data_IF_137213082442
#
_entry.id   IF_137213082442
#
_cell.length_a   1.000
_cell.length_b   1.000
_cell.length_c   1.000
_cell.angle_alpha   90.00
_cell.angle_beta   90.00
_cell.angle_gamma   90.00
#
_symmetry.space_group_name_H-M   'P 1'
#
loop_
_entity.id
_entity.type
_entity.pdbx_description
1 polymer ?
#
# COMPACT_ATOMS: atom_id res chain seq x y z
N UNK A 1 -3.81 27.90 -21.16
CA UNK A 1 -2.72 27.60 -19.81
C UNK A 1 -3.33 27.46 -18.59
N UNK A 2 -3.95 26.57 -18.02
CA UNK A 2 -4.24 26.56 -16.82
C UNK A 2 -2.86 26.18 -15.97
N UNK A 3 -2.25 26.82 -15.37
CA UNK A 3 -1.19 26.49 -14.09
C UNK A 3 -1.88 25.59 -13.40
N UNK A 4 -1.74 24.26 -12.97
CA UNK A 4 -1.82 23.31 -11.89
C UNK A 4 -1.36 24.11 -10.86
N UNK A 5 -2.10 24.11 -9.81
CA UNK A 5 -1.64 24.30 -8.13
C UNK A 5 -0.54 23.70 -7.84
N UNK A 6 0.50 23.77 -7.54
CA UNK A 6 1.24 22.84 -6.77
C UNK A 6 0.61 21.75 -6.03
N UNK A 7 -0.01 20.88 -6.03
CA UNK A 7 0.02 19.51 -5.51
C UNK A 7 1.23 19.05 -4.79
N UNK A 8 1.55 19.81 -3.37
CA UNK A 8 2.91 19.20 -2.64
C UNK A 8 3.49 17.44 -2.35
N UNK A 9 3.14 17.32 -3.44
CA UNK A 9 3.67 15.73 -3.98
C UNK A 9 4.99 15.49 -4.17
N UNK A 10 5.54 14.93 -3.29
CA UNK A 10 7.37 14.91 -3.52
C UNK A 10 7.59 13.91 -4.41
N UNK A 11 8.37 14.63 -5.56
CA UNK A 11 8.52 13.73 -7.11
C UNK A 11 9.35 12.36 -7.19
N UNK A 12 8.78 11.75 -7.86
CA UNK A 12 9.90 9.99 -8.14
C UNK A 12 11.12 10.43 -8.08
N UNK A 13 11.68 9.86 -7.23
CA UNK A 13 13.59 10.01 -7.76
C UNK A 13 13.89 8.50 -7.88
N UNK A 14 14.48 8.70 -9.70
CA UNK A 14 14.79 7.55 -10.51
C UNK A 14 16.15 6.93 -9.58
N UNK A 15 17.06 7.99 -8.87
CA UNK A 15 18.31 6.90 -7.88
C UNK A 15 17.73 6.48 -7.20
N UNK A 16 16.69 6.78 -6.42
CA UNK A 16 16.16 6.29 -5.40
C UNK A 16 15.50 4.76 -5.65
N UNK A 17 14.99 4.71 -6.94
CA UNK A 17 14.66 3.90 -7.44
C UNK A 17 15.58 2.38 -8.30
N UNK A 18 16.33 3.08 -8.83
CA UNK A 18 17.26 2.49 -9.42
C UNK A 18 18.27 1.38 -7.73
N UNK A 19 18.68 2.22 -6.62
CA UNK A 19 19.31 1.79 -5.59
C UNK A 19 18.43 0.72 -5.09
N UNK A 20 17.09 1.03 -5.15
CA UNK A 20 16.56 -0.07 -4.37
C UNK A 20 16.22 -1.07 -5.30
N UNK A 21 15.48 -1.38 -6.38
CA UNK A 21 15.75 -2.15 -7.46
C UNK A 21 17.39 -3.02 -7.37
N UNK A 22 17.98 -2.23 -7.05
CA UNK A 22 20.14 -3.23 -7.00
C UNK A 22 19.81 -3.90 -5.90
N UNK A 23 19.57 -3.01 -4.89
CA UNK A 23 19.33 -4.09 -3.42
C UNK A 23 18.37 -5.43 -3.77
N UNK A 24 17.16 -5.26 -4.15
CA UNK A 24 16.32 -6.27 -4.61
C UNK A 24 16.88 -7.19 -5.53
N UNK A 25 17.36 -6.64 -6.17
CA UNK A 25 17.94 -7.89 -7.32
C UNK A 25 19.00 -8.68 -6.72
N UNK A 26 19.88 -7.64 -6.06
CA UNK A 26 20.91 -8.14 -5.30
C UNK A 26 20.07 -9.19 -3.91
N UNK A 27 19.27 -9.11 -3.89
CA UNK A 27 18.85 -10.39 -2.88
C UNK A 27 18.31 -11.11 -3.50
N UNK A 28 18.50 -11.69 -4.86
CA UNK A 28 17.85 -12.90 -5.67
C UNK A 28 16.22 -12.23 -5.93
N UNK A 29 15.41 -11.07 -5.79
CA UNK A 29 14.17 -10.48 -5.69
C UNK A 29 13.01 -11.61 -5.06
N UNK A 30 12.04 -10.87 -5.56
CA UNK A 30 10.54 -11.33 -5.13
C UNK A 30 9.72 -11.76 -5.99
N UNK A 31 8.82 -12.85 -6.14
CA UNK A 31 8.02 -12.79 -6.78
C UNK A 31 6.84 -11.93 -7.00
N UNK A 32 6.40 -11.52 -5.88
CA UNK A 32 5.62 -10.51 -5.66
C UNK A 32 6.10 -8.78 -5.90
N UNK A 33 7.41 -8.81 -6.18
CA UNK A 33 7.86 -7.73 -6.22
C UNK A 33 7.79 -7.57 -8.19
N UNK A 34 7.93 -6.20 -8.62
CA UNK A 34 8.29 -5.86 -9.84
C UNK A 34 9.85 -6.09 -10.36
N UNK A 35 9.84 -6.78 -11.38
CA UNK A 35 11.08 -7.64 -11.29
C UNK A 35 12.20 -6.04 -12.01
N UNK A 36 13.35 -5.79 -11.27
CA UNK A 36 14.60 -4.57 -11.66
C UNK A 36 15.28 -5.73 -12.59
N UNK A 37 15.68 -5.50 -13.88
CA UNK A 37 16.42 -6.14 -14.74
C UNK A 37 17.80 -5.56 -14.77
N UNK A 38 18.28 -4.10 -14.98
CA UNK A 38 18.93 -3.63 -15.35
C UNK A 38 18.82 -2.28 -15.60
N UNK A 39 19.77 -0.79 -15.78
CA UNK A 39 19.77 0.22 -15.95
C UNK A 39 21.13 1.03 -16.86
N UNK A 40 20.75 1.88 -17.60
CA UNK A 40 21.98 2.45 -18.00
C UNK A 40 22.05 3.89 -18.03
N UNK A 41 22.33 4.62 -18.33
CA UNK A 41 22.65 5.98 -18.53
C UNK A 41 22.88 6.62 -20.35
N UNK A 42 22.08 7.64 -20.75
CA UNK A 42 22.36 7.70 -22.19
C UNK A 42 22.70 9.17 -22.17
N UNK A 43 23.41 10.06 -22.58
CA UNK A 43 22.72 11.23 -23.03
C UNK A 43 22.04 12.21 -21.37
N UNK A 44 22.98 11.80 -20.39
CA UNK A 44 22.66 11.92 -19.13
C UNK A 44 21.16 11.76 -18.44
N UNK A 45 20.65 11.03 -19.35
CA UNK A 45 19.12 10.27 -18.78
C UNK A 45 19.42 9.03 -18.40
N UNK A 46 18.81 8.67 -16.81
CA UNK A 46 19.11 7.31 -16.68
C UNK A 46 17.91 6.45 -16.76
N UNK A 47 17.97 5.51 -17.38
CA UNK A 47 17.03 4.33 -18.14
C UNK A 47 17.01 3.24 -17.25
N UNK A 48 15.94 2.95 -16.47
CA UNK A 48 15.27 1.82 -15.67
C UNK A 48 14.85 0.67 -16.68
N UNK A 49 15.37 -0.46 -16.47
CA UNK A 49 15.02 -1.78 -17.18
C UNK A 49 14.20 -2.80 -16.27
N UNK A 50 12.79 -2.88 -16.72
CA UNK A 50 11.66 -3.39 -15.07
C UNK A 50 10.97 -4.61 -16.68
N UNK A 51 10.64 -4.86 -15.78
CA UNK A 51 9.16 -6.49 -16.04
C UNK A 51 8.13 -5.41 -16.38
N UNK A 52 7.58 -5.99 -17.16
CA UNK A 52 6.31 -5.27 -18.08
C UNK A 52 5.05 -6.08 -17.74
N UNK A 53 4.67 -5.36 -16.79
CA UNK A 53 3.24 -6.08 -16.01
C UNK A 53 2.15 -6.15 -17.12
N UNK A 54 1.91 -7.30 -17.97
CA UNK A 54 0.74 -6.63 -19.23
C UNK A 54 -0.83 -6.89 -19.12
N UNK A 55 -0.98 -7.14 -17.67
CA UNK A 55 -2.14 -7.03 -17.33
C UNK A 55 -2.79 -5.43 -16.21
N UNK A 56 -1.66 -4.69 -16.56
CA UNK A 56 -1.62 -3.66 -15.75
C UNK A 56 -2.00 -3.32 -14.63
N UNK A 57 -2.45 -2.23 -13.73
CA UNK A 57 -2.47 -2.05 -12.88
C UNK A 57 -3.83 -2.42 -11.93
N UNK A 58 -4.12 -3.08 -10.57
CA UNK A 58 -5.34 -3.29 -9.75
C UNK A 58 -6.39 -1.92 -9.66
N UNK A 59 -5.73 -0.64 -9.58
CA UNK A 59 -6.83 0.92 -9.67
C UNK A 59 -7.82 0.14 -11.03
N UNK A 60 -6.73 0.26 -12.37
CA UNK A 60 -8.04 -0.37 -13.65
C UNK A 60 -8.49 -1.57 -12.76
N UNK A 61 -7.69 -2.41 -13.05
CA UNK A 61 -8.70 -3.67 -12.95
C UNK A 61 -10.10 -3.54 -12.27
N UNK A 62 -9.93 -2.58 -11.03
CA UNK A 62 -11.21 -2.59 -9.85
C UNK A 62 -12.40 -1.57 -11.24
N UNK A 63 -11.40 -0.67 -11.86
CA UNK A 63 -12.36 0.51 -12.39
C UNK A 63 -13.04 -0.31 -13.29
N UNK A 64 -12.61 -1.59 -14.26
CA UNK A 64 -13.64 -1.95 -15.22
C UNK A 64 -14.64 -2.50 -14.77
N UNK A 65 -14.90 -2.89 -13.42
CA UNK A 65 -15.89 -3.85 -13.12
C UNK A 65 -17.38 -2.65 -12.30
N UNK A 66 -18.43 -3.31 -12.20
CA UNK A 66 -19.82 -2.89 -12.11
C UNK A 66 -19.82 -1.98 -10.69
N UNK A 67 -19.10 -2.78 -10.01
CA UNK A 67 -18.84 -2.51 -8.48
C UNK A 67 -17.87 -1.28 -7.68
N UNK A 68 -16.86 -1.81 -8.73
CA UNK A 68 -15.53 -0.97 -8.53
C UNK A 68 -14.96 -2.06 -7.11
N UNK A 69 -15.91 -3.01 -6.70
CA UNK A 69 -14.71 -3.91 -5.51
C UNK A 69 -14.80 -5.42 -5.67
N UNK A 70 -14.08 -6.08 -5.11
CA UNK A 70 -13.44 -7.36 -5.33
C UNK A 70 -14.32 -8.25 -3.99
N UNK A 71 -14.58 -9.69 -3.93
CA UNK A 71 -15.04 -10.43 -2.60
C UNK A 71 -13.84 -10.42 -1.74
N UNK A 72 -14.11 -10.61 -0.29
CA UNK A 72 -13.15 -10.53 0.52
C UNK A 72 -12.23 -11.28 0.00
N UNK A 73 -12.70 -12.54 0.07
CA UNK A 73 -11.87 -13.90 -0.36
C UNK A 73 -10.45 -13.43 -1.58
N UNK A 74 -11.10 -13.13 -2.65
CA UNK A 74 -10.21 -12.56 -3.86
C UNK A 74 -9.27 -11.20 -2.93
N UNK A 75 -9.78 -10.26 -2.16
CA UNK A 75 -8.88 -9.18 -1.97
C UNK A 75 -8.23 -9.55 -0.85
N UNK A 76 -7.96 -11.02 0.15
CA UNK A 76 -6.98 -11.41 0.72
C UNK A 76 -6.16 -12.03 0.21
N UNK A 77 -6.79 -12.49 -0.87
CA UNK A 77 -5.68 -13.49 -1.95
C UNK A 77 -4.47 -12.39 -2.39
N UNK A 78 -4.78 -10.93 -3.11
CA UNK A 78 -3.96 -10.08 -3.24
C UNK A 78 -3.27 -9.44 -2.01
N UNK A 79 -4.09 -9.70 -1.05
CA UNK A 79 -3.30 -8.83 0.28
C UNK A 79 -1.82 -9.59 0.51
N UNK A 80 -2.42 -11.14 0.58
CA UNK A 80 -1.34 -11.97 1.13
C UNK A 80 -0.33 -11.60 0.14
N UNK A 81 -0.37 -11.78 -0.95
CA UNK A 81 0.76 -11.71 -1.92
C UNK A 81 1.39 -10.57 -2.06
N UNK A 82 0.68 -9.16 -2.10
CA UNK A 82 2.08 -7.60 -1.82
C UNK A 82 2.26 -7.47 -0.76
N UNK A 83 1.28 -8.43 0.43
CA UNK A 83 2.25 -8.62 2.14
C UNK A 83 3.40 -9.23 1.78
N UNK A 84 3.73 -10.50 1.22
CA UNK A 84 4.48 -10.91 0.84
C UNK A 84 5.72 -10.30 0.22
N UNK A 85 6.15 -9.60 -0.33
CA UNK A 85 6.60 -8.76 -1.45
C UNK A 85 6.92 -7.39 -0.71
N UNK A 86 5.94 -6.81 0.65
CA UNK A 86 6.44 -6.09 1.21
C UNK A 86 7.17 -6.00 2.68
N UNK A 87 7.03 -7.56 2.92
CA UNK A 87 7.52 -7.80 4.17
C UNK A 87 9.03 -7.88 3.72
N UNK A 88 9.15 -9.10 2.47
CA UNK A 88 10.70 -9.02 1.48
C UNK A 88 11.67 -7.68 1.90
N UNK A 89 11.16 -6.57 1.00
CA UNK A 89 11.30 -5.46 1.29
C UNK A 89 11.81 -4.60 3.01
N UNK A 90 11.01 -4.71 3.76
CA UNK A 90 11.01 -4.68 5.07
C UNK A 90 12.06 -5.35 6.01
N UNK A 91 11.96 -6.43 5.37
CA UNK A 91 13.62 -7.09 6.34
C UNK A 91 14.82 -6.85 5.55
N UNK A 92 14.79 -6.26 4.49
CA UNK A 92 15.89 -5.36 3.79
C UNK A 92 15.90 -3.83 4.16
N UNK A 93 15.15 -3.91 5.19
CA UNK A 93 15.41 -2.67 5.63
C UNK A 93 15.46 -1.07 4.68
N UNK A 94 13.83 -1.33 3.53
CA UNK A 94 12.93 -0.79 2.73
C UNK A 94 12.08 -0.88 2.91
N UNK A 95 11.46 0.29 3.14
CA UNK A 95 9.94 1.07 3.26
C UNK A 95 9.81 1.86 1.77
N UNK A 96 8.47 1.57 1.47
CA UNK A 96 7.79 1.43 -0.36
C UNK A 96 7.28 2.73 0.08
N UNK A 97 6.59 3.34 1.09
CA UNK A 97 5.83 4.91 1.35
C UNK A 97 4.73 5.20 0.06
N UNK A 98 4.27 4.33 -0.88
CA UNK A 98 3.63 4.44 -1.98
C UNK A 98 2.60 3.44 -2.22
N UNK A 99 2.37 2.41 -1.50
CA UNK A 99 1.76 1.11 -1.84
C UNK A 99 0.00 1.90 -1.75
N UNK A 100 -0.38 1.52 -3.27
CA UNK A 100 -1.30 2.08 -3.79
C UNK A 100 -1.74 1.09 -4.88
N UNK A 101 -3.34 0.83 -5.23
CA UNK A 101 -3.80 0.12 -6.36
C UNK A 101 -3.29 0.64 -7.53
N UNK A 102 -2.94 1.49 -7.79
CA UNK A 102 -2.21 2.43 -8.75
C UNK A 102 -0.82 1.22 -9.35
N UNK A 103 -0.40 0.95 -8.07
CA UNK A 103 1.60 0.16 -7.96
C UNK A 103 1.14 -0.97 -7.82
N UNK A 104 0.32 -1.68 -7.60
CA UNK A 104 0.00 -3.02 -7.36
C UNK A 104 -0.29 -3.41 -9.12
N UNK A 105 0.76 -3.91 -9.59
CA UNK A 105 0.75 -4.49 -11.05
C UNK A 105 0.07 -6.54 -10.81
N UNK A 106 -0.69 -6.53 -12.25
CA UNK A 106 -1.24 -7.62 -12.39
C UNK A 106 0.07 -8.41 -13.40
N UNK A 107 0.07 -9.32 -13.44
CA UNK A 107 1.45 -10.32 -14.42
C UNK A 107 0.92 -12.14 -13.98
N UNK A 108 0.66 -12.66 -15.00
CA UNK A 108 1.21 -14.38 -15.26
C UNK A 108 -0.05 -14.49 -13.84
N UNK A 109 -1.13 -13.80 -13.65
CA UNK A 109 -1.64 -14.64 -12.08
C UNK A 109 -1.06 -14.27 -10.52
N UNK A 110 -0.47 -13.37 -11.00
CA UNK A 110 0.36 -12.93 -9.64
C UNK A 110 0.06 -11.47 -9.79
N UNK A 111 -0.02 -10.50 -7.71
CA UNK A 111 0.12 -9.46 -7.87
C UNK A 111 1.65 -8.57 -7.44
N UNK A 112 2.29 -7.78 -8.05
CA UNK A 112 3.25 -7.24 -8.20
C UNK A 112 3.24 -6.44 -7.54
N UNK A 113 4.53 -5.37 -6.42
CA UNK A 113 4.10 -4.49 -5.74
C UNK A 113 5.76 -3.71 -6.49
N UNK A 114 5.03 -2.39 -7.32
CA UNK A 114 6.03 -1.99 -7.91
C UNK A 114 6.05 -0.50 -7.23
N UNK A 115 6.89 0.92 -8.62
CA UNK A 115 7.16 2.22 -8.53
C UNK A 115 7.86 1.95 -6.69
N UNK A 116 9.35 2.00 -7.17
CA UNK A 116 9.61 2.21 -5.52
C UNK A 116 10.42 3.87 -5.56
N UNK A 117 9.69 4.60 -6.47
CA UNK A 117 10.50 5.97 -6.69
C UNK A 117 10.45 7.19 -5.67
N UNK A 118 9.57 6.56 -4.09
CA UNK A 118 9.59 7.11 -3.02
C UNK A 118 10.17 5.92 -1.70
N UNK A 119 10.59 5.02 -2.31
CA UNK A 119 10.91 4.29 -0.88
C UNK A 119 12.31 4.86 -0.37
N UNK A 120 12.58 4.36 0.75
CA UNK A 120 13.77 4.77 1.36
C UNK A 120 13.87 3.43 2.44
N UNK A 121 15.25 3.91 2.85
CA UNK A 121 16.14 3.05 3.76
C UNK A 121 15.56 3.24 5.19
N UNK A 122 14.78 2.25 6.05
CA UNK A 122 14.16 2.13 7.01
C UNK A 122 15.21 3.19 8.15
N UNK A 123 15.38 4.48 8.39
CA UNK A 123 15.26 5.56 9.20
C UNK A 123 14.04 5.92 9.85
N UNK A 124 13.90 6.70 10.67
CA UNK A 124 12.73 7.76 11.13
C UNK A 124 12.61 8.59 10.23
N UNK A 125 11.40 9.05 9.73
CA UNK A 125 11.31 10.27 8.84
C UNK A 125 10.82 11.53 9.20
N UNK A 126 11.08 12.19 8.95
CA UNK A 126 9.89 13.62 9.43
C UNK A 126 9.78 14.35 8.55
N UNK A 127 8.76 15.19 9.19
CA UNK A 127 7.87 16.37 8.24
C UNK A 127 7.30 15.67 6.65
N UNK A 128 7.70 15.06 6.17
CA UNK A 128 8.09 14.46 4.73
C UNK A 128 6.40 13.94 4.48
N UNK A 129 5.58 14.57 3.67
CA UNK A 129 4.08 14.01 3.40
C UNK A 129 4.35 13.51 2.18
N UNK A 130 4.76 12.58 1.83
CA UNK A 130 4.87 11.16 0.74
C UNK A 130 4.16 10.45 0.38
N UNK A 131 3.82 10.08 -0.50
CA UNK A 131 2.70 9.01 -1.51
C UNK A 131 1.14 9.57 -1.31
N UNK A 132 0.16 8.88 -2.17
CA UNK A 132 -0.95 9.69 -2.48
C UNK A 132 -1.69 9.74 -0.94
N UNK A 133 -2.74 10.71 -1.02
CA UNK A 133 -3.22 11.41 0.28
C UNK A 133 -4.53 10.33 0.57
N UNK A 134 -5.29 9.65 -0.32
CA UNK A 134 -5.83 8.60 0.35
C UNK A 134 -5.15 7.33 1.06
N UNK A 135 -4.40 7.12 0.77
CA UNK A 135 -3.76 6.07 1.19
C UNK A 135 -2.31 6.28 2.80
N UNK A 136 -2.12 7.59 2.79
CA UNK A 136 -1.14 8.23 3.41
C UNK A 136 -1.85 7.85 5.54
N UNK A 137 -0.62 7.48 6.04
CA UNK A 137 -0.89 7.27 7.60
C UNK A 137 -1.06 8.44 8.39
N UNK A 138 -1.95 8.53 9.54
CA UNK A 138 -2.40 9.75 10.30
C UNK A 138 -0.95 10.16 10.44
N UNK A 139 0.42 9.51 10.97
CA UNK A 139 1.63 10.37 11.45
C UNK A 139 2.31 10.86 10.30
N UNK A 140 2.07 10.22 9.08
CA UNK A 140 2.60 10.67 7.70
C UNK A 140 1.93 12.45 7.66
N UNK A 141 0.91 12.59 7.68
CA UNK A 141 0.08 13.45 7.34
C UNK A 141 0.01 14.14 8.38
N UNK A 142 0.35 14.04 9.66
CA UNK A 142 0.60 15.27 10.63
C UNK A 142 1.93 15.50 10.28
N UNK A 143 2.72 14.88 9.58
CA UNK A 143 4.27 15.35 9.64
C UNK A 143 4.99 14.97 10.49
N UNK A 144 4.60 13.92 11.03
CA UNK A 144 5.47 13.85 12.57
C UNK A 144 6.62 12.78 12.39
N UNK A 145 7.67 12.91 13.33
CA UNK A 145 8.76 11.95 13.51
C UNK A 145 7.68 10.11 13.24
N UNK A 146 7.98 9.43 12.23
CA UNK A 146 7.45 8.27 11.71
C UNK A 146 8.63 6.96 11.66
N UNK A 147 7.55 5.89 11.79
CA UNK A 147 8.37 4.51 11.48
C UNK A 147 7.93 4.28 9.87
N UNK A 148 8.74 4.54 8.62
CA UNK A 148 7.68 3.95 7.25
C UNK A 148 7.44 3.18 7.34
N UNK A 149 8.05 2.07 7.81
CA UNK A 149 7.00 0.50 7.43
C UNK A 149 5.85 0.32 8.37
N UNK A 150 5.48 1.07 9.49
CA UNK A 150 4.27 1.17 9.75
C UNK A 150 3.18 1.93 9.34
N UNK A 151 3.90 2.82 8.84
CA UNK A 151 3.02 3.66 7.74
C UNK A 151 2.86 3.10 6.10
N UNK A 152 3.31 2.25 5.59
CA UNK A 152 3.40 1.11 4.74
C UNK A 152 2.00 0.44 5.22
N UNK A 153 2.53 -0.39 6.31
CA UNK A 153 0.95 -1.42 6.85
C UNK A 153 0.08 -0.44 6.53
N UNK A 154 -0.20 0.48 7.35
CA UNK A 154 -1.62 1.44 6.82
C UNK A 154 -2.36 1.61 5.64
N UNK A 155 -0.97 1.95 4.40
CA UNK A 155 -1.56 2.12 3.30
C UNK A 155 -1.51 0.32 2.92
N UNK A 156 -1.55 0.02 3.03
CA UNK A 156 -2.01 -1.41 2.23
C UNK A 156 -3.30 -2.06 3.46
N UNK A 157 -3.70 -1.43 4.77
CA UNK A 157 -4.72 -1.73 5.09
C UNK A 157 -5.73 -0.96 4.32
N UNK A 158 -5.53 -0.11 3.56
CA UNK A 158 -6.58 1.26 3.27
C UNK A 158 -6.40 0.60 1.54
N UNK A 159 -5.37 -0.04 0.69
CA UNK A 159 -5.62 -0.90 -0.30
C UNK A 159 -6.73 -2.08 -0.10
N UNK A 160 -7.05 -2.75 1.18
CA UNK A 160 -7.52 -3.90 1.21
C UNK A 160 -9.52 -3.14 1.49
N UNK A 161 -9.48 -2.15 2.19
CA UNK A 161 -10.85 -1.57 2.81
C UNK A 161 -11.37 -1.25 0.87
N UNK A 162 -10.60 -0.40 0.37
CA UNK A 162 -10.88 0.19 -0.98
C UNK A 162 -11.15 -1.31 -2.22
N UNK A 163 -10.60 -2.32 -2.02
CA UNK A 163 -10.78 -3.82 -2.87
C UNK A 163 -12.23 -4.02 -2.53
N UNK A 164 -12.37 -4.00 -0.97
CA UNK A 164 -13.90 -4.50 -0.76
C UNK A 164 -15.15 -3.64 -0.71
N UNK A 165 -14.77 -2.08 -0.72
CA UNK A 165 -16.14 -1.21 -0.64
C UNK A 165 -15.81 -0.36 -1.81
N UNK A 166 -15.18 -0.44 -2.39
CA UNK A 166 -15.16 0.33 -3.99
C UNK A 166 -14.97 1.51 -3.65
N UNK A 167 -14.30 2.46 -2.37
CA UNK A 167 -14.30 3.68 -2.09
C UNK A 167 -13.56 3.47 -1.22
N UNK A 168 -12.41 5.22 -1.14
CA UNK A 168 -11.80 5.63 -0.45
C UNK A 168 -11.97 5.68 0.88
N UNK A 169 -11.81 5.22 2.27
CA UNK A 169 -12.56 5.25 3.38
C UNK A 169 -12.14 6.95 4.14
N UNK A 170 -11.13 7.71 4.03
CA UNK A 170 -11.17 8.85 3.97
C UNK A 170 -10.04 9.99 2.69
N UNK A 171 -10.78 10.72 3.01
CA UNK A 171 -9.67 12.09 1.90
C UNK A 171 -8.36 12.15 2.67
N UNK A 172 -7.99 12.39 3.70
CA UNK A 172 -6.84 11.79 3.96
C UNK A 172 -6.52 11.67 5.61
N UNK A 173 -5.47 10.81 6.47
CA UNK A 173 -6.15 10.84 7.88
C UNK A 173 -5.83 11.85 8.26
N UNK A 174 -6.43 12.55 8.83
CA UNK A 174 -6.60 14.01 9.71
C UNK A 174 -7.53 14.08 10.67
N UNK A 175 -7.46 14.67 11.98
CA UNK A 175 -8.72 15.44 12.24
C UNK A 175 -9.54 16.21 11.81
N UNK A 176 -9.31 16.85 10.93
CA UNK A 176 -10.18 17.81 9.83
C UNK A 176 -11.52 16.98 9.09
N UNK A 177 -10.85 15.92 8.49
CA UNK A 177 -11.70 14.82 8.30
C UNK A 177 -12.83 13.83 8.60
N UNK A 178 -14.14 14.38 8.52
CA UNK A 178 -15.30 13.50 9.22
C UNK A 178 -14.89 12.54 9.78
N UNK A 179 -14.88 11.91 8.09
CA UNK A 179 -14.69 10.17 8.07
C UNK A 179 -13.27 9.65 8.81
N UNK A 180 -12.53 10.02 9.08
CA UNK A 180 -11.06 10.22 10.08
C UNK A 180 -11.77 10.28 11.38
N UNK A 181 -12.35 11.50 11.73
CA UNK A 181 -12.67 11.48 12.93
C UNK A 181 -13.64 10.36 13.46
N UNK A 182 -14.76 9.80 12.80
CA UNK A 182 -15.45 8.66 12.96
C UNK A 182 -15.11 7.20 13.08
N UNK A 183 -13.69 7.14 12.28
CA UNK A 183 -12.39 5.89 12.49
C UNK A 183 -12.38 5.74 14.02
N UNK A 184 -11.65 7.04 14.36
CA UNK A 184 -11.14 7.58 15.20
C UNK A 184 -11.79 6.62 16.79
N UNK A 185 -13.26 7.28 16.24
CA UNK A 185 -13.71 7.28 17.42
C UNK A 185 -14.54 5.86 17.97
N UNK A 186 -15.07 5.24 16.51
CA UNK A 186 -16.18 4.09 16.44
C UNK A 186 -15.04 3.08 16.06
N UNK A 187 -13.52 3.25 15.48
CA UNK A 187 -13.37 1.98 14.91
C UNK A 187 -13.62 1.07 13.50
N UNK A 188 -12.74 0.68 12.54
CA UNK A 188 -13.35 0.39 11.46
C UNK A 188 -14.39 -0.81 11.44
N UNK A 189 -14.34 -1.29 12.02
CA UNK A 189 -15.75 -2.59 12.33
C UNK A 189 -16.93 -1.77 12.27
N UNK A 190 -17.26 -0.82 13.18
CA UNK A 190 -18.12 -0.29 13.04
C UNK A 190 -18.19 0.84 12.03
N UNK A 191 -17.43 1.52 11.29
CA UNK A 191 -17.36 2.09 10.20
C UNK A 191 -17.63 0.80 8.91
N UNK A 192 -17.50 -0.51 9.03
CA UNK A 192 -17.81 -1.35 8.01
C UNK A 192 -18.95 -2.12 8.31
N UNK A 193 -19.86 -1.60 9.31
CA UNK A 193 -21.09 -1.91 9.60
C UNK A 193 -21.81 -0.95 9.18
N UNK A 194 -21.40 0.14 9.23
CA UNK A 194 -22.27 1.62 8.28
C UNK A 194 -22.35 1.27 6.95
N UNK A 195 -21.27 0.85 6.22
CA UNK A 195 -21.93 0.54 5.19
C UNK A 195 -22.52 -0.75 4.46
N UNK A 196 -22.65 -1.30 5.18
CA UNK A 196 -23.57 -2.84 5.02
C UNK A 196 -23.08 -3.73 4.51
N UNK A 197 -21.16 -3.55 4.66
CA UNK A 197 -20.05 -4.18 4.10
C UNK A 197 -19.89 -5.47 4.83
N UNK A 198 -19.71 -5.35 6.53
CA UNK A 198 -19.40 -6.21 7.36
C UNK A 198 -19.82 -7.56 7.51
N UNK A 199 -21.39 -7.77 7.09
CA UNK A 199 -21.94 -9.00 6.77
C UNK A 199 -21.44 -9.64 5.83
N UNK A 200 -20.88 -9.71 4.59
CA UNK A 200 -20.27 -10.03 3.81
C UNK A 200 -18.65 -10.38 4.16
N UNK A 201 -17.76 -9.98 5.64
CA UNK A 201 -16.51 -10.29 5.53
C UNK A 201 -16.38 -10.96 6.69
N UNK A 202 -15.53 -12.40 6.93
CA UNK A 202 -15.59 -12.92 7.86
C UNK A 202 -14.93 -12.31 9.02
N UNK A 203 -14.74 -12.84 10.62
CA UNK A 203 -14.26 -11.88 11.48
C UNK A 203 -13.44 -11.84 11.39
N UNK A 204 -12.32 -12.64 11.35
CA UNK A 204 -10.60 -12.52 11.07
C UNK A 204 -10.31 -11.75 9.97
N UNK A 205 -11.33 -11.22 8.94
CA UNK A 205 -10.89 -10.54 7.82
C UNK A 205 -11.00 -9.01 8.20
N UNK A 206 -11.72 -8.58 9.43
CA UNK A 206 -12.21 -7.44 9.85
C UNK A 206 -11.28 -7.38 11.16
N UNK A 207 -10.82 -8.21 12.03
CA UNK A 207 -9.40 -8.09 13.08
C UNK A 207 -8.25 -7.62 12.00
N UNK A 208 -7.83 -8.13 10.62
CA UNK A 208 -6.86 -8.08 10.32
C UNK A 208 -6.53 -6.43 9.64
N UNK A 209 -7.94 -5.93 8.75
CA UNK A 209 -8.32 -4.87 8.53
C UNK A 209 -8.32 -3.62 9.49
N UNK A 210 -8.96 -4.03 10.96
CA UNK A 210 -8.46 -3.29 12.18
C UNK A 210 -7.23 -3.16 12.73
N UNK A 211 -6.12 -3.98 12.74
CA UNK A 211 -5.08 -4.13 13.19
C UNK A 211 -4.40 -3.25 12.54
N UNK A 212 -4.25 -2.95 10.84
CA UNK A 212 -3.86 -2.51 9.96
C UNK A 212 -3.95 -1.03 10.02
N UNK A 213 -5.32 -0.89 10.47
CA UNK A 213 -5.70 0.43 10.69
C UNK A 213 -5.64 1.42 12.01
N UNK A 214 -5.40 0.48 12.60
CA UNK A 214 -4.44 1.09 13.98
C UNK A 214 -3.96 2.64 13.62
N UNK A 215 -4.83 3.23 14.81
CA UNK A 215 -4.35 4.97 14.19
C UNK A 215 -2.52 4.74 14.88
N UNK A 216 -2.75 4.21 16.26
CA UNK A 216 -1.50 4.45 17.15
C UNK A 216 -0.34 3.25 16.25
N UNK A 217 0.52 4.04 15.45
CA UNK A 217 1.85 2.96 14.51
C UNK A 217 2.55 2.21 15.66
N UNK A 218 2.51 2.14 17.12
CA UNK A 218 3.24 1.45 17.95
C UNK A 218 2.21 0.14 18.28
N UNK A 219 0.67 0.18 18.04
CA UNK A 219 0.42 -1.28 18.64
C UNK A 219 -0.54 -1.19 16.77
N UNK A 220 -0.28 -0.82 15.96
CA UNK A 220 -0.75 -1.22 14.48
C UNK A 220 0.68 -2.70 14.30
N UNK A 221 -0.43 -3.52 13.14
CA UNK A 221 0.25 -4.54 12.92
C UNK A 221 1.82 -3.86 12.19
N UNK A 222 2.66 -5.14 12.49
CA UNK A 222 3.84 -5.49 11.47
C UNK A 222 3.98 -5.99 10.46
N UNK A 223 4.29 -6.08 9.14
CA UNK A 223 4.27 -7.01 8.32
C UNK A 223 4.06 -8.33 8.40
N UNK A 224 5.08 -8.46 9.28
CA UNK A 224 5.00 -10.29 9.76
C UNK A 224 4.04 -10.50 10.66
N UNK A 225 3.27 -9.75 11.17
CA UNK A 225 2.02 -10.20 12.20
C UNK A 225 0.80 -10.25 11.18
N UNK A 226 0.79 -9.09 10.13
CA UNK A 226 -0.32 -9.48 9.13
C UNK A 226 -0.21 -10.87 8.58
N UNK A 227 1.36 -10.96 7.84
CA UNK A 227 1.32 -12.62 6.99
C UNK A 227 0.83 -13.73 7.94
N UNK A 228 1.20 -13.92 9.16
CA UNK A 228 0.60 -14.69 10.21
C UNK A 228 -0.31 -14.31 10.58
N UNK A 229 -1.23 -13.89 10.21
CA UNK A 229 -2.67 -13.54 10.93
C UNK A 229 -3.45 -14.78 10.30
N UNK A 230 -4.63 -15.30 10.91
CA UNK A 230 -5.38 -16.17 10.60
C UNK A 230 -6.30 -15.92 9.32
N UNK A 231 -6.71 -14.70 9.26
CA UNK A 231 -7.57 -14.27 7.88
C UNK A 231 -6.98 -14.81 6.90
N UNK A 232 -5.70 -15.37 6.30
CA UNK A 232 -5.69 -16.09 5.10
C UNK A 232 -5.63 -17.43 5.35
N UNK A 233 -5.58 -17.71 6.48
CA UNK A 233 -6.54 -19.57 6.52
C UNK A 233 -8.19 -19.36 6.25
N UNK A 234 -8.39 -19.14 7.11
CA UNK A 234 -10.10 -18.53 7.02
C UNK A 234 -10.81 -18.66 5.71
N UNK A 235 -10.47 -17.77 4.98
CA UNK A 235 -10.48 -17.77 3.50
C UNK A 235 -10.16 -18.38 2.21
N UNK A 236 -9.04 -18.51 2.71
CA UNK A 236 -8.23 -19.86 1.44
C UNK A 236 -8.78 -21.43 1.44
N UNK A 237 -8.80 -21.68 2.49
CA UNK A 237 -9.13 -22.79 2.59
C UNK A 237 -10.79 -23.22 1.63
#
# INVERSE_FOLDING_TARGET
MREHAHDGHTPDNPIIEKEVGDIIRDAGGHPNLVTYMDSFVEQQTLYLVMEYCANGDMYDYLSKRRQRTMSCRNALSVLSQVSAGLAFMHQHSIAHRDVSLENIFLHHGRCKLGDFGLATRVRRCSGQQVGKKYYMAPEVVAGEVYDPKAADVWSLGIVFFIMVTGSPLVSFASMSVKSFRALKQAGIATVMEAWGVAQYMPTSALELMSGMLEIDPIKRLTIDQVLQHDAFNTCLS
#
